data_IF_337876039966
#
_entry.id   IF_337876039966
#
_cell.length_a   1.000
_cell.length_b   1.000
_cell.length_c   1.000
_cell.angle_alpha   90.00
_cell.angle_beta   90.00
_cell.angle_gamma   90.00
#
_symmetry.space_group_name_H-M   'P 1'
#
loop_
_entity.id
_entity.type
_entity.pdbx_description
1 polymer ?
#
# COMPACT_ATOMS: atom_id res chain seq x y z
N UNK A 1 21.97 2.64 -29.46
CA UNK A 1 20.99 2.69 -28.67
C UNK A 1 19.99 1.70 -28.15
N UNK A 2 19.67 1.35 -26.62
CA UNK A 2 19.03 0.08 -26.44
C UNK A 2 17.22 0.75 -26.46
N UNK A 3 16.86 -0.16 -27.68
CA UNK A 3 15.21 0.05 -27.23
C UNK A 3 14.80 -1.09 -26.04
N UNK A 4 14.47 -0.08 -25.25
CA UNK A 4 13.27 -1.15 -23.99
C UNK A 4 11.85 -1.13 -25.29
N UNK A 5 11.72 -2.41 -25.46
CA UNK A 5 10.61 -2.78 -25.97
C UNK A 5 9.85 -3.47 -24.40
N UNK A 6 8.71 -2.46 -24.36
CA UNK A 6 7.83 -2.32 -23.15
C UNK A 6 6.86 -3.48 -23.91
N UNK A 7 6.98 -4.86 -23.45
CA UNK A 7 6.14 -6.06 -24.14
C UNK A 7 4.81 -5.91 -23.75
N UNK A 8 3.44 -5.78 -24.47
CA UNK A 8 1.52 -5.73 -24.15
C UNK A 8 1.42 -7.03 -23.52
N UNK A 9 1.31 -6.72 -22.47
CA UNK A 9 0.45 -8.23 -22.10
C UNK A 9 1.07 -8.98 -20.87
N UNK A 10 1.43 -8.13 -19.64
CA UNK A 10 1.82 -9.04 -18.47
C UNK A 10 0.18 -8.33 -17.76
N UNK A 11 -0.89 -9.65 -17.66
CA UNK A 11 -1.89 -9.56 -16.54
C UNK A 11 -1.34 -8.98 -15.16
N UNK A 12 -1.30 -8.08 -14.93
CA UNK A 12 -0.68 -7.81 -13.16
C UNK A 12 -2.29 -7.60 -12.24
N UNK A 13 -1.89 -8.68 -11.95
CA UNK A 13 -2.51 -8.80 -10.17
C UNK A 13 -3.12 -8.20 -9.38
N UNK A 14 -3.96 -7.77 -9.28
CA UNK A 14 -4.26 -6.81 -8.07
C UNK A 14 -4.72 -7.42 -6.78
N UNK A 15 -4.32 -6.90 -5.91
CA UNK A 15 -4.96 -7.28 -4.44
C UNK A 15 -4.95 -6.12 -3.68
N UNK A 16 -6.20 -6.37 -2.57
CA UNK A 16 -6.30 -5.33 -2.34
C UNK A 16 -5.54 -6.15 -0.28
N UNK A 17 -4.91 -4.63 0.15
CA UNK A 17 -4.43 -4.89 1.50
C UNK A 17 -5.20 -4.32 2.48
N UNK A 18 -5.23 -4.79 3.57
CA UNK A 18 -5.17 -4.54 5.23
C UNK A 18 -4.78 -3.60 5.59
N UNK A 19 -4.88 -2.14 6.12
CA UNK A 19 -3.88 -1.26 6.85
C UNK A 19 -4.40 -0.78 8.03
N UNK A 20 -3.05 -0.75 9.05
CA UNK A 20 -3.12 -0.28 10.68
C UNK A 20 -2.11 0.33 10.80
N UNK A 21 -2.48 1.04 11.97
CA UNK A 21 -1.38 2.31 11.99
C UNK A 21 -0.87 1.54 13.92
N UNK A 22 0.48 1.64 13.85
CA UNK A 22 1.23 1.12 14.80
C UNK A 22 2.16 2.74 14.86
N UNK A 23 1.69 3.28 16.27
CA UNK A 23 2.03 4.48 16.26
C UNK A 23 3.08 5.54 14.78
N UNK A 24 3.77 5.57 14.84
CA UNK A 24 4.17 6.17 13.43
C UNK A 24 4.13 5.95 12.09
N UNK A 25 3.97 4.23 12.01
CA UNK A 25 4.20 3.68 11.00
C UNK A 25 2.45 3.19 10.37
N UNK A 26 2.31 2.98 9.09
CA UNK A 26 1.22 2.59 8.76
C UNK A 26 1.73 1.38 7.97
N UNK A 27 1.11 0.03 8.49
CA UNK A 27 1.23 -1.12 8.07
C UNK A 27 0.21 -1.47 7.10
N UNK A 28 1.06 -1.82 5.94
CA UNK A 28 0.16 -2.89 4.77
C UNK A 28 0.24 -3.77 4.61
N UNK A 29 -0.80 -4.82 4.95
CA UNK A 29 -0.58 -6.63 4.84
C UNK A 29 -1.35 -7.02 3.76
N UNK A 30 -1.02 -7.75 2.70
CA UNK A 30 -2.27 -8.10 1.75
C UNK A 30 -2.41 -9.84 2.54
N UNK A 31 -3.36 -10.19 2.28
CA UNK A 31 -4.39 -11.65 2.66
C UNK A 31 -3.50 -12.86 1.82
N UNK A 32 -3.33 -12.46 1.07
CA UNK A 32 -2.79 -13.27 -0.41
C UNK A 32 -1.51 -13.43 -0.69
N UNK A 33 -0.34 -12.93 0.21
CA UNK A 33 0.83 -12.64 0.01
C UNK A 33 1.14 -12.01 1.80
N UNK A 34 1.59 -13.81 2.18
CA UNK A 34 2.08 -13.92 3.60
C UNK A 34 3.45 -13.36 3.98
N UNK A 35 4.40 -13.08 2.98
CA UNK A 35 5.78 -12.07 2.87
C UNK A 35 5.63 -10.89 2.46
N UNK A 36 4.21 -10.36 1.90
CA UNK A 36 3.82 -9.01 1.71
C UNK A 36 3.81 -7.84 3.08
N UNK A 37 5.05 -7.15 3.05
CA UNK A 37 4.64 -5.94 4.08
C UNK A 37 5.01 -4.50 3.39
N UNK A 38 3.96 -4.01 3.63
CA UNK A 38 4.53 -2.31 3.23
C UNK A 38 4.50 -1.40 4.24
N UNK A 39 5.70 -0.68 4.59
CA UNK A 39 5.24 0.05 5.74
C UNK A 39 5.52 1.87 5.43
N UNK A 40 4.97 2.70 5.76
CA UNK A 40 4.73 3.84 5.60
C UNK A 40 5.05 4.57 6.78
N UNK A 41 5.88 5.34 7.32
CA UNK A 41 5.86 6.71 8.07
C UNK A 41 5.50 7.89 7.80
N UNK A 42 3.95 8.17 8.88
CA UNK A 42 3.69 9.35 8.30
C UNK A 42 4.17 10.72 8.37
N UNK A 43 4.94 10.55 9.81
CA UNK A 43 5.50 12.06 9.88
C UNK A 43 6.86 12.36 9.26
N UNK A 44 7.74 10.96 8.39
CA UNK A 44 9.03 11.47 8.16
C UNK A 44 9.15 10.95 6.26
N UNK A 45 8.04 10.48 5.84
CA UNK A 45 7.96 10.14 4.15
C UNK A 45 8.57 8.62 4.29
N UNK A 46 9.00 7.84 5.24
CA UNK A 46 9.67 7.37 4.75
C UNK A 46 9.17 5.62 4.49
N UNK A 47 9.17 5.15 3.38
CA UNK A 47 9.04 3.94 2.90
C UNK A 47 9.74 2.46 3.44
N UNK A 48 9.07 1.28 3.91
CA UNK A 48 10.16 0.11 3.80
C UNK A 48 8.79 -0.56 2.85
N UNK A 49 9.23 -1.67 1.88
CA UNK A 49 8.77 -2.92 1.39
C UNK A 49 9.46 -4.16 1.62
N UNK A 50 8.88 -5.01 1.94
CA UNK A 50 9.31 -6.41 1.67
C UNK A 50 8.30 -7.29 0.97
N UNK A 51 9.08 -8.73 -0.08
CA UNK A 51 8.06 -9.65 -0.17
C UNK A 51 7.42 -9.09 -1.44
N UNK A 52 7.60 -7.78 -2.08
CA UNK A 52 6.83 -7.50 -3.49
C UNK A 52 7.08 -7.86 -4.73
N UNK A 53 6.25 -8.56 -5.50
CA UNK A 53 6.18 -9.25 -6.41
C UNK A 53 5.79 -8.05 -7.81
N UNK A 54 7.14 -8.75 -8.81
CA UNK A 54 6.45 -7.52 -9.82
C UNK A 54 4.89 -8.01 -10.77
N UNK A 55 4.87 -8.93 -10.77
CA UNK A 55 3.46 -9.62 -11.42
C UNK A 55 2.47 -8.81 -10.45
N UNK A 56 2.31 -8.61 -9.42
CA UNK A 56 1.09 -7.92 -8.20
C UNK A 56 1.32 -6.68 -8.14
N UNK A 57 0.33 -5.96 -8.37
CA UNK A 57 0.08 -4.46 -7.90
C UNK A 57 -0.72 -4.84 -6.21
N UNK A 58 0.09 -4.16 -5.62
CA UNK A 58 -0.82 -3.86 -3.96
C UNK A 58 -1.32 -2.93 -3.93
N UNK A 59 -2.56 -2.61 -3.79
CA UNK A 59 -3.43 -1.45 -3.14
C UNK A 59 -4.01 -1.45 -1.97
N UNK A 60 -4.10 -0.56 -1.23
CA UNK A 60 -4.81 -0.37 0.36
C UNK A 60 -4.70 1.23 0.75
N UNK A 61 -6.03 1.30 0.89
CA UNK A 61 -6.20 2.61 1.73
C UNK A 61 -6.03 2.69 3.35
N UNK A 62 -5.71 3.66 3.78
CA UNK A 62 -5.49 4.07 5.44
C UNK A 62 -6.50 5.00 5.65
N UNK A 63 -7.59 4.94 6.65
CA UNK A 63 -8.30 6.29 6.73
C UNK A 63 -7.86 5.97 8.63
N UNK A 64 -7.04 7.66 8.79
CA UNK A 64 -6.95 7.81 9.77
C UNK A 64 -8.31 8.26 10.89
N UNK A 65 -8.15 7.31 12.13
CA UNK A 65 -9.02 7.46 12.76
C UNK A 65 -9.23 8.91 13.55
N UNK A 66 -8.45 9.96 13.61
CA UNK A 66 -8.71 11.07 14.45
C UNK A 66 -9.45 11.64 13.17
N UNK A 67 -9.45 11.62 11.68
CA UNK A 67 -10.29 12.33 10.68
C UNK A 67 -11.92 12.16 10.65
N UNK A 68 -11.98 10.74 11.70
CA UNK A 68 -13.46 10.48 11.29
C UNK A 68 -14.77 11.53 12.16
N UNK A 69 -13.85 12.35 12.84
CA UNK A 69 -15.15 13.41 13.91
C UNK A 69 -15.14 14.32 13.13
N UNK A 70 -14.12 14.69 11.67
CA UNK A 70 -14.64 15.87 10.40
C UNK A 70 -15.82 15.49 9.48
N UNK A 71 -15.79 13.71 9.06
CA UNK A 71 -17.11 13.77 8.25
C UNK A 71 -18.39 13.69 9.08
N UNK A 72 -18.56 13.25 9.91
CA UNK A 72 -19.79 12.57 11.25
C UNK A 72 -20.79 14.55 11.65
N UNK A 73 -19.91 15.46 11.99
CA UNK A 73 -20.33 16.34 12.56
C UNK A 73 -19.59 17.97 11.69
N UNK A 74 -20.48 18.35 10.52
CA UNK A 74 -20.53 19.84 10.33
C UNK A 74 -21.35 20.33 10.82
N UNK A 75 -20.29 21.41 11.56
CA UNK A 75 -21.12 22.22 12.61
C UNK A 75 -22.01 23.31 11.70
#
# INVERSE_FOLDING_TARGET
>A
MITIKSTPGQDVIKHECESHRDGDWIIFRCPLCPDYERRFNWRTDEMKVKGDHPRVSHSGKYYPHELKSVFEYPN
#
